data_IF_620683394041
#
_entry.id   IF_620683394041
#
_cell.length_a   1.000
_cell.length_b   1.000
_cell.length_c   1.000
_cell.angle_alpha   90.00
_cell.angle_beta   90.00
_cell.angle_gamma   90.00
#
_symmetry.space_group_name_H-M   'P 1'
#
loop_
_entity.id
_entity.type
_entity.pdbx_description
1 polymer ?
#
# COMPACT_ATOMS: atom_id res chain seq x y z
N UNK A 1 -9.74 2.89 -5.57
CA UNK A 1 -9.63 1.96 -5.54
C UNK A 1 -8.11 1.49 -5.53
N UNK A 2 -7.63 1.11 -4.16
CA UNK A 2 -5.70 0.60 -4.22
C UNK A 2 -6.19 -0.91 -5.04
N UNK A 3 -4.93 -0.92 -5.60
CA UNK A 3 -4.69 -1.95 -6.02
C UNK A 3 -4.22 -3.11 -5.17
N UNK A 4 -4.83 -4.55 -4.81
CA UNK A 4 -4.37 -5.13 -3.65
C UNK A 4 -3.64 -5.97 -4.50
N UNK A 5 -1.53 -5.98 -4.29
CA UNK A 5 -0.79 -6.74 -5.09
C UNK A 5 -0.73 -7.93 -3.82
N UNK A 6 -0.15 -9.17 -4.57
CA UNK A 6 0.27 -10.45 -3.75
C UNK A 6 1.24 -9.74 -2.70
N UNK A 7 0.81 -9.86 -1.52
CA UNK A 7 1.82 -9.66 -0.28
C UNK A 7 0.89 -8.79 0.91
N UNK A 8 -0.14 -7.62 0.04
CA UNK A 8 -0.68 -7.06 0.67
C UNK A 8 -2.51 -7.17 1.07
N UNK A 9 -2.71 -8.89 1.11
CA UNK A 9 -3.29 -9.82 1.45
C UNK A 9 -3.90 -9.30 2.82
N UNK A 10 -2.18 -9.74 3.74
CA UNK A 10 -2.23 -9.41 4.92
C UNK A 10 -2.62 -8.30 6.03
N UNK A 11 -2.94 -7.02 5.07
CA UNK A 11 -3.11 -5.68 5.56
C UNK A 11 -4.67 -5.20 4.89
N UNK A 12 -5.48 -6.26 4.36
CA UNK A 12 -6.28 -6.47 4.01
C UNK A 12 -7.33 -6.94 4.45
N UNK A 13 -8.94 -6.64 4.73
CA UNK A 13 -9.94 -7.24 4.91
C UNK A 13 -10.46 -8.32 3.69
N UNK A 14 -11.15 -9.23 3.72
CA UNK A 14 -11.67 -9.56 2.67
C UNK A 14 -12.92 -8.63 1.98
N UNK A 15 -13.27 -7.95 2.44
CA UNK A 15 -14.11 -6.61 1.81
C UNK A 15 -13.28 -5.26 1.46
N UNK A 16 -11.58 -5.66 1.10
CA UNK A 16 -11.00 -5.32 0.46
C UNK A 16 -10.63 -3.38 1.05
N UNK A 17 -11.22 -3.60 2.67
CA UNK A 17 -10.47 -2.80 3.40
C UNK A 17 -9.58 -2.65 3.93
N UNK A 18 -8.41 -1.53 4.35
CA UNK A 18 -7.37 -1.82 5.18
C UNK A 18 -7.48 -2.30 6.62
N UNK A 19 -6.43 -2.89 6.85
CA UNK A 19 -6.17 -3.60 8.59
C UNK A 19 -5.24 -2.70 8.88
N UNK A 20 -5.31 -2.27 10.02
CA UNK A 20 -4.08 -1.36 10.66
C UNK A 20 -3.75 -1.68 11.93
N UNK A 21 -4.74 -2.71 12.43
CA UNK A 21 -4.69 -3.66 13.71
C UNK A 21 -4.28 -5.07 13.72
N UNK A 22 -2.99 -5.35 13.95
CA UNK A 22 -2.59 -6.45 13.96
C UNK A 22 -3.54 -7.76 13.82
N UNK A 23 -3.81 -9.01 13.27
CA UNK A 23 -5.01 -9.78 13.16
C UNK A 23 -4.70 -10.73 14.65
N UNK A 24 -3.50 -10.90 14.67
CA UNK A 24 -3.29 -11.54 16.18
C UNK A 24 -2.88 -10.49 17.55
N UNK A 25 -3.49 -10.44 18.47
CA UNK A 25 -3.07 -10.44 19.40
C UNK A 25 -1.54 -10.41 19.99
N UNK A 26 -1.02 -11.92 19.81
CA UNK A 26 0.62 -11.88 20.37
C UNK A 26 1.34 -11.21 19.40
N UNK A 27 0.82 -10.80 18.78
CA UNK A 27 1.74 -9.58 17.46
C UNK A 27 2.63 -8.25 17.77
N UNK A 28 3.76 -8.27 17.81
CA UNK A 28 4.57 -7.19 18.18
C UNK A 28 3.87 -6.13 17.90
N UNK A 29 3.27 -5.01 18.19
CA UNK A 29 2.53 -3.98 17.70
C UNK A 29 3.75 -3.10 17.07
N UNK A 30 4.84 -2.90 17.67
CA UNK A 30 5.64 -2.10 17.16
C UNK A 30 6.24 -2.70 15.45
N UNK A 31 6.46 -3.81 15.74
CA UNK A 31 6.44 -4.90 14.05
C UNK A 31 5.61 -4.54 13.18
N UNK A 32 4.16 -4.69 13.67
CA UNK A 32 2.93 -4.37 13.06
C UNK A 32 2.69 -3.13 12.30
N UNK A 33 3.38 -2.01 12.96
CA UNK A 33 3.32 -0.68 12.58
C UNK A 33 4.00 -0.25 11.94
N UNK A 34 5.67 -0.54 11.86
CA UNK A 34 6.36 -0.60 10.89
C UNK A 34 6.30 -1.13 9.65
N UNK A 35 5.68 -2.41 9.39
CA UNK A 35 5.18 -2.75 8.63
C UNK A 35 3.83 -2.35 7.58
N UNK A 36 3.03 -1.82 8.33
CA UNK A 36 2.00 -0.81 7.91
C UNK A 36 2.72 0.15 7.56
N UNK A 37 3.51 1.36 7.79
CA UNK A 37 4.12 2.39 7.69
C UNK A 37 4.93 2.00 6.45
N UNK A 38 5.80 1.45 5.92
CA UNK A 38 6.68 0.53 5.00
C UNK A 38 5.32 0.23 3.64
N UNK A 39 4.03 -0.57 4.03
CA UNK A 39 3.26 -0.55 3.30
C UNK A 39 2.81 0.92 2.08
N UNK A 40 2.44 1.57 3.41
CA UNK A 40 1.54 2.59 2.87
C UNK A 40 2.87 3.91 1.97
N UNK A 41 3.88 3.87 2.89
CA UNK A 41 4.81 4.46 2.09
C UNK A 41 4.76 3.58 0.24
N UNK A 42 5.31 2.13 0.15
CA UNK A 42 5.24 1.66 -1.02
C UNK A 42 3.94 2.20 -1.96
N UNK A 43 2.62 2.33 -1.54
CA UNK A 43 1.67 3.27 -1.36
C UNK A 43 1.60 4.07 -2.35
N UNK A 44 2.39 5.16 -1.40
CA UNK A 44 2.25 6.61 -1.93
C UNK A 44 3.28 6.82 -3.04
N UNK A 45 4.50 5.78 -2.88
CA UNK A 45 5.47 5.80 -4.00
C UNK A 45 4.86 5.42 -5.42
N UNK A 46 4.18 3.92 -5.53
CA UNK A 46 3.43 3.63 -6.60
C UNK A 46 2.14 4.85 -7.03
N UNK A 47 1.42 5.41 -5.95
CA UNK A 47 0.83 6.87 -6.48
C UNK A 47 1.75 7.71 -7.63
N UNK A 48 2.68 8.11 -6.65
CA UNK A 48 3.46 8.72 -7.24
C UNK A 48 4.08 8.82 -8.69
N UNK A 49 4.78 7.48 -9.05
CA UNK A 49 5.05 6.95 -10.13
C UNK A 49 3.69 6.90 -11.28
N UNK A 50 2.58 7.02 -11.00
CA UNK A 50 1.61 6.66 -11.69
C UNK A 50 0.89 7.77 -12.03
N UNK A 51 1.40 8.79 -11.22
CA UNK A 51 0.65 10.19 -11.37
C UNK A 51 2.05 11.02 -12.09
N UNK A 52 3.20 10.31 -12.81
CA UNK A 52 3.71 10.81 -13.55
C UNK A 52 2.81 11.30 -14.81
N UNK A 53 2.53 12.42 -15.24
CA UNK A 53 1.78 12.28 -16.06
C UNK A 53 2.74 11.84 -17.49
N UNK A 54 2.27 10.54 -18.49
CA UNK A 54 2.75 10.21 -19.94
C UNK A 54 3.14 11.61 -20.67
N UNK A 55 4.71 12.14 -20.34
CA UNK A 55 5.19 13.23 -20.65
C UNK A 55 5.92 13.09 -22.12
N UNK A 56 5.24 12.49 -22.93
CA UNK A 56 5.73 12.35 -24.24
C UNK A 56 4.59 11.54 -25.27
N UNK A 57 4.20 12.62 -26.57
CA UNK A 57 4.55 13.71 -27.17
C UNK A 57 3.37 14.53 -27.89
N UNK A 58 3.53 15.41 -28.55
CA UNK A 58 3.92 15.74 -29.83
C UNK A 58 4.47 17.29 -29.28
N UNK A 59 5.50 18.00 -29.76
CA UNK A 59 6.27 18.23 -31.00
C UNK A 59 5.33 19.19 -32.17
N UNK A 60 5.92 20.40 -32.07
CA UNK A 60 5.78 21.28 -32.87
C UNK A 60 5.13 22.26 -33.08
#
# INVERSE_FOLDING_TARGET
MSLIRRGDERFHYSDNSHKWIPPNPDYDQEVWDEMVRQHQLQHLEEISKRRKPARSLDAE
#
